data_IF_868165498599
#
_entry.id   IF_868165498599
#
_cell.length_a   1.000
_cell.length_b   1.000
_cell.length_c   1.000
_cell.angle_alpha   90.00
_cell.angle_beta   90.00
_cell.angle_gamma   90.00
#
_symmetry.space_group_name_H-M   'P 1'
#
loop_
_entity.id
_entity.type
_entity.pdbx_description
1 polymer ?
#
# COMPACT_ATOMS: atom_id res chain seq x y z
N UNK A 1 -19.76 -39.68 -8.12
CA UNK A 1 -19.13 -39.31 -9.03
C UNK A 1 -18.74 -38.00 -8.41
N UNK A 2 -17.35 -37.69 -7.89
CA UNK A 2 -16.87 -35.56 -7.31
C UNK A 2 -16.29 -35.66 -8.34
N UNK A 3 -17.50 -34.15 -8.96
CA UNK A 3 -16.90 -33.52 -9.74
C UNK A 3 -15.12 -33.19 -10.09
N UNK A 4 -14.42 -33.31 -11.29
CA UNK A 4 -13.15 -32.91 -11.02
C UNK A 4 -13.04 -31.40 -10.77
N UNK A 5 -12.28 -31.13 -9.29
CA UNK A 5 -12.45 -29.37 -8.93
C UNK A 5 -11.47 -28.73 -9.77
N UNK A 6 -11.64 -28.27 -10.36
CA UNK A 6 -10.40 -27.33 -11.22
C UNK A 6 -9.39 -26.52 -10.06
N UNK A 7 -8.71 -27.46 -10.33
CA UNK A 7 -7.08 -26.17 -9.87
C UNK A 7 -7.06 -25.20 -9.60
N UNK A 8 -6.69 -24.06 -8.49
CA UNK A 8 -6.73 -22.95 -9.23
C UNK A 8 -5.63 -22.94 -9.99
N UNK A 9 -6.04 -21.99 -11.25
CA UNK A 9 -5.45 -21.52 -12.16
C UNK A 9 -4.21 -20.44 -11.73
N UNK A 10 -2.99 -20.88 -11.12
CA UNK A 10 -1.38 -20.32 -11.45
C UNK A 10 -1.27 -20.24 -12.69
N UNK A 11 -0.39 -18.91 -13.43
CA UNK A 11 -0.49 -19.07 -14.89
C UNK A 11 1.03 -19.23 -14.83
N UNK A 12 1.15 -20.23 -15.78
CA UNK A 12 2.71 -20.74 -14.98
C UNK A 12 3.44 -21.57 -14.51
N UNK A 13 2.52 -22.50 -13.79
CA UNK A 13 3.11 -23.42 -13.02
C UNK A 13 2.15 -24.64 -13.13
N UNK A 14 2.50 -25.61 -13.46
CA UNK A 14 1.75 -26.87 -13.65
C UNK A 14 1.72 -27.41 -12.47
N UNK A 15 0.26 -28.20 -12.25
CA UNK A 15 0.43 -29.20 -10.49
C UNK A 15 1.36 -29.64 -10.44
N UNK A 16 2.13 -30.49 -11.36
CA UNK A 16 3.21 -31.60 -11.56
C UNK A 16 4.95 -30.64 -10.85
N UNK A 17 4.82 -29.72 -10.98
CA UNK A 17 6.04 -29.04 -10.26
C UNK A 17 5.92 -28.80 -8.85
N UNK A 18 4.03 -27.64 -8.51
CA UNK A 18 4.12 -27.71 -6.90
C UNK A 18 4.32 -29.08 -6.46
N UNK A 19 3.87 -30.59 -6.79
CA UNK A 19 4.04 -31.62 -6.36
C UNK A 19 5.66 -31.84 -6.38
N UNK A 20 6.36 -31.28 -7.11
CA UNK A 20 7.97 -31.60 -7.10
C UNK A 20 8.19 -31.05 -6.02
N UNK A 21 8.26 -30.17 -6.44
CA UNK A 21 8.83 -28.62 -4.70
C UNK A 21 8.13 -29.47 -3.56
N UNK A 22 7.01 -30.14 -3.48
CA UNK A 22 6.20 -30.25 -2.43
C UNK A 22 7.57 -31.79 -1.89
N UNK A 23 7.66 -32.63 -3.05
CA UNK A 23 8.33 -33.86 -2.66
C UNK A 23 9.81 -33.65 -2.25
N UNK A 24 10.03 -32.22 -2.77
CA UNK A 24 11.84 -32.02 -2.13
C UNK A 24 11.75 -31.71 -0.75
N UNK A 25 10.19 -31.71 -0.08
CA UNK A 25 10.44 -31.37 1.23
C UNK A 25 9.71 -32.60 2.87
N UNK A 26 10.56 -32.43 3.83
CA UNK A 26 10.20 -33.34 4.68
C UNK A 26 8.71 -32.97 5.13
N UNK A 27 7.79 -34.06 5.35
CA UNK A 27 6.76 -33.66 5.37
C UNK A 27 6.32 -33.14 6.66
N UNK A 28 7.22 -33.38 7.27
CA UNK A 28 6.94 -32.69 9.13
C UNK A 28 7.52 -31.43 9.24
N UNK A 29 8.54 -30.88 7.90
CA UNK A 29 8.55 -29.31 8.02
C UNK A 29 7.88 -28.51 7.64
N UNK A 30 6.94 -28.90 6.70
CA UNK A 30 5.85 -28.40 6.01
C UNK A 30 4.97 -28.02 6.83
N UNK A 31 4.80 -28.89 7.94
CA UNK A 31 3.80 -29.30 9.05
C UNK A 31 4.11 -28.09 9.80
N UNK A 32 4.94 -28.27 10.20
CA UNK A 32 5.26 -27.32 11.04
C UNK A 32 5.40 -25.90 10.72
N UNK A 33 5.82 -25.68 9.62
CA UNK A 33 5.62 -24.44 8.81
C UNK A 33 4.44 -23.88 9.03
N UNK A 34 3.55 -24.40 8.48
CA UNK A 34 1.95 -24.52 8.21
C UNK A 34 1.44 -24.34 9.11
N UNK A 35 2.00 -24.67 10.18
CA UNK A 35 0.86 -25.27 11.73
C UNK A 35 0.15 -26.31 11.70
N UNK A 36 0.19 -27.96 11.19
CA UNK A 36 -0.58 -28.33 10.89
C UNK A 36 -0.12 -29.94 11.30
N UNK A 37 -0.83 -30.84 11.28
CA UNK A 37 -0.33 -32.34 11.62
C UNK A 37 -0.17 -32.67 10.81
N UNK A 38 1.20 -33.55 10.87
CA UNK A 38 1.67 -34.09 10.34
C UNK A 38 1.33 -34.86 9.08
N UNK A 39 0.84 -36.05 9.39
CA UNK A 39 -0.37 -37.23 9.01
C UNK A 39 -0.90 -36.22 7.90
N UNK A 40 -1.83 -35.29 8.26
CA UNK A 40 -2.29 -34.20 7.47
C UNK A 40 -1.96 -33.84 6.62
N UNK A 41 -0.88 -33.34 6.74
CA UNK A 41 -0.03 -32.27 5.88
C UNK A 41 0.45 -34.17 4.45
N UNK A 42 1.11 -35.35 5.26
CA UNK A 42 1.37 -36.48 4.73
C UNK A 42 0.38 -37.00 3.52
N UNK A 43 -0.88 -37.04 4.07
CA UNK A 43 -2.50 -37.10 3.22
C UNK A 43 -2.64 -36.04 1.97
N UNK A 44 -2.39 -34.85 2.31
CA UNK A 44 -2.50 -33.85 1.06
C UNK A 44 -1.04 -34.29 0.44
N UNK A 45 0.42 -34.50 0.82
CA UNK A 45 1.17 -34.73 -0.39
C UNK A 45 1.01 -35.65 -0.84
N UNK A 46 0.43 -36.66 -0.81
CA UNK A 46 -0.16 -38.05 -1.31
C UNK A 46 -1.18 -38.10 -1.92
N UNK A 47 -2.00 -37.04 -1.70
CA UNK A 47 -3.11 -36.89 -2.77
C UNK A 47 -4.22 -37.82 -2.40
N UNK A 48 -4.16 -38.43 -0.84
CA UNK A 48 -5.51 -39.10 -0.18
C UNK A 48 -6.22 -38.08 0.44
N UNK A 49 -6.05 -37.10 0.52
CA UNK A 49 -6.88 -36.11 1.04
C UNK A 49 -7.01 -34.97 0.23
N UNK A 50 -7.95 -34.08 0.08
CA UNK A 50 -8.20 -33.06 -0.66
C UNK A 50 -7.12 -32.22 0.35
N UNK A 51 -6.42 -30.95 -0.65
CA UNK A 51 -5.46 -30.08 -0.07
C UNK A 51 -5.95 -28.80 -0.06
N UNK A 52 -5.77 -27.96 0.81
CA UNK A 52 -6.47 -26.14 0.77
C UNK A 52 -5.62 -25.75 -0.37
N UNK A 53 -6.66 -25.12 -1.02
CA UNK A 53 -6.60 -24.09 -2.52
C UNK A 53 -5.38 -23.17 -1.92
N UNK A 54 -5.33 -22.98 -0.64
CA UNK A 54 -4.61 -21.51 -0.33
C UNK A 54 -2.81 -22.26 -0.16
N UNK A 55 -2.85 -23.31 0.98
CA UNK A 55 -1.92 -24.41 0.56
C UNK A 55 -1.15 -24.48 -0.57
N UNK A 56 -1.91 -24.95 -1.62
CA UNK A 56 -1.20 -25.31 -2.85
C UNK A 56 -0.69 -23.78 -3.31
N UNK A 57 -1.78 -22.83 -3.02
CA UNK A 57 -1.15 -21.57 -3.75
C UNK A 57 0.61 -21.02 -3.07
N UNK A 58 0.21 -21.57 -2.04
CA UNK A 58 2.05 -21.12 -1.25
C UNK A 58 3.32 -22.06 -1.98
N UNK A 59 3.18 -23.15 -1.83
CA UNK A 59 3.86 -23.91 -2.42
C UNK A 59 3.94 -23.73 -3.94
N UNK A 60 3.03 -23.51 -4.86
CA UNK A 60 2.93 -22.81 -6.10
C UNK A 60 3.56 -21.60 -5.91
N UNK A 61 3.34 -20.38 -4.90
CA UNK A 61 4.34 -19.43 -5.02
C UNK A 61 5.90 -19.58 -4.59
N UNK A 62 6.22 -20.98 -4.17
CA UNK A 62 7.96 -21.08 -3.73
C UNK A 62 8.47 -22.01 -5.58
N UNK A 63 7.56 -22.21 -5.90
CA UNK A 63 8.24 -23.01 -7.47
C UNK A 63 8.41 -21.51 -8.76
N UNK A 64 7.54 -20.50 -8.61
CA UNK A 64 7.26 -18.94 -9.65
C UNK A 64 7.97 -18.24 -9.01
N UNK A 65 7.71 -17.96 -7.84
CA UNK A 65 8.13 -16.83 -6.95
C UNK A 65 7.46 -15.68 -7.59
N UNK A 66 6.25 -16.17 -7.27
CA UNK A 66 4.75 -15.12 -7.86
C UNK A 66 3.71 -15.16 -7.10
N UNK A 67 3.10 -13.92 -6.80
CA UNK A 67 2.50 -14.38 -5.47
C UNK A 67 0.70 -14.84 -6.54
N UNK A 68 0.14 -15.25 -5.79
CA UNK A 68 -0.99 -16.11 -6.51
C UNK A 68 -2.21 -15.36 -6.60
N UNK A 69 -3.43 -15.60 -7.14
CA UNK A 69 -4.37 -14.22 -7.81
C UNK A 69 -4.85 -14.51 -6.49
N UNK A 70 -5.20 -15.57 -5.48
CA UNK A 70 -5.29 -14.49 -4.14
C UNK A 70 -4.97 -13.52 -3.24
N UNK A 71 -3.85 -13.06 -3.47
CA UNK A 71 -3.36 -11.87 -2.90
C UNK A 71 -3.88 -10.47 -3.66
N UNK A 72 -4.93 -10.41 -3.90
CA UNK A 72 -5.35 -9.25 -4.77
C UNK A 72 -4.80 -8.35 -5.40
N UNK A 73 -4.54 -7.05 -5.16
CA UNK A 73 -3.65 -5.99 -5.82
C UNK A 73 -2.35 -6.57 -6.06
N UNK A 74 -1.82 -7.81 -5.50
CA UNK A 74 -0.47 -8.00 -5.21
C UNK A 74 -0.56 -9.17 -6.31
N UNK A 75 -1.44 -9.66 -7.02
CA UNK A 75 -1.75 -11.11 -7.56
C UNK A 75 -0.72 -10.76 -8.89
N UNK A 76 0.19 -11.92 -9.00
CA UNK A 76 1.13 -11.51 -10.67
C UNK A 76 2.08 -11.11 -9.85
N UNK A 77 2.33 -10.63 -9.29
CA UNK A 77 3.91 -10.05 -8.65
C UNK A 77 5.04 -10.89 -8.41
N UNK A 78 6.33 -10.69 -8.74
CA UNK A 78 7.17 -11.71 -8.74
C UNK A 78 8.17 -11.64 -6.84
N UNK A 79 8.39 -12.33 -6.64
CA UNK A 79 9.56 -12.06 -5.84
C UNK A 79 11.01 -12.24 -6.31
N UNK A 80 12.07 -11.34 -6.65
CA UNK A 80 12.98 -11.23 -7.12
C UNK A 80 14.34 -11.86 -5.64
N UNK A 81 15.09 -12.56 -5.81
CA UNK A 81 16.12 -12.93 -4.79
C UNK A 81 15.46 -13.14 -3.44
N UNK A 82 14.61 -13.46 -3.32
CA UNK A 82 13.59 -13.90 -2.00
C UNK A 82 13.15 -12.80 -1.00
N UNK A 83 13.42 -11.51 -1.62
CA UNK A 83 13.14 -10.68 -0.80
C UNK A 83 12.97 -9.30 -1.33
N UNK A 84 12.34 -9.20 -2.65
CA UNK A 84 12.11 -7.78 -3.61
C UNK A 84 11.07 -8.58 -4.09
N UNK A 85 10.11 -7.20 -3.98
CA UNK A 85 8.67 -7.84 -5.09
C UNK A 85 8.88 -6.81 -6.55
N UNK A 86 8.67 -7.33 -7.24
CA UNK A 86 8.28 -6.34 -8.60
C UNK A 86 6.86 -6.87 -9.34
N UNK A 87 6.57 -6.23 -9.68
CA UNK A 87 5.02 -5.80 -10.11
C UNK A 87 4.91 -4.84 -11.70
N UNK A 88 3.52 -4.96 -11.96
CA UNK A 88 3.56 -4.13 -13.11
C UNK A 88 3.46 -2.61 -12.40
N UNK A 89 3.94 -1.98 -13.39
CA UNK A 89 4.28 -0.38 -12.80
C UNK A 89 5.50 0.19 -12.21
N UNK A 90 6.29 -0.93 -11.31
CA UNK A 90 7.14 -0.53 -10.37
C UNK A 90 8.49 -1.17 -10.80
N UNK A 91 8.80 -1.92 -12.30
CA UNK A 91 9.38 -2.41 -12.66
C UNK A 91 11.31 -1.68 -13.04
N UNK A 92 10.60 -0.37 -13.45
CA UNK A 92 11.62 0.90 -13.33
C UNK A 92 12.13 1.20 -11.80
N UNK A 93 11.83 1.12 -11.01
CA UNK A 93 11.64 1.60 -9.75
C UNK A 93 12.83 0.71 -8.81
N UNK A 94 12.94 -0.54 -9.57
CA UNK A 94 13.64 -1.82 -8.69
C UNK A 94 13.09 -2.27 -7.38
N UNK A 95 11.46 -2.51 -7.85
CA UNK A 95 11.09 -3.26 -7.12
C UNK A 95 11.12 -2.54 -4.98
N UNK A 96 9.84 -3.42 -4.58
CA UNK A 96 9.16 -3.13 -2.89
C UNK A 96 10.31 -4.27 -1.91
N UNK A 97 11.28 -3.79 -1.09
CA UNK A 97 11.71 -4.93 -0.30
C UNK A 97 10.73 -4.73 1.05
N UNK A 98 10.86 -6.02 1.44
CA UNK A 98 10.09 -6.47 2.78
C UNK A 98 9.52 -5.52 3.43
N UNK A 99 10.99 -4.88 4.01
CA UNK A 99 11.32 -3.66 4.44
C UNK A 99 10.62 -2.76 4.48
N UNK A 100 10.25 -2.14 3.18
CA UNK A 100 9.37 -1.06 2.95
C UNK A 100 7.70 -1.74 2.84
N UNK A 101 7.56 -2.76 3.15
CA UNK A 101 6.58 -3.47 3.18
C UNK A 101 5.56 -2.99 4.65
N UNK A 102 7.03 -3.46 5.76
CA UNK A 102 6.80 -3.24 6.92
C UNK A 102 6.65 -1.91 7.30
N UNK A 103 6.80 -0.92 6.73
CA UNK A 103 6.78 0.67 6.66
C UNK A 103 5.62 1.26 6.09
N UNK A 104 4.87 0.35 5.47
CA UNK A 104 3.85 1.05 4.33
C UNK A 104 2.62 1.94 5.42
N UNK A 105 2.41 1.17 6.80
CA UNK A 105 1.69 2.33 7.71
C UNK A 105 2.45 3.37 8.22
N UNK A 106 3.64 3.40 8.32
CA UNK A 106 4.13 5.05 8.41
C UNK A 106 4.53 5.78 6.99
N UNK A 107 4.64 4.94 6.01
CA UNK A 107 4.19 6.12 4.49
C UNK A 107 3.09 6.58 4.64
N UNK A 108 1.83 5.99 4.81
CA UNK A 108 0.34 6.18 4.93
C UNK A 108 0.40 7.54 5.85
N UNK A 109 0.85 7.33 6.91
CA UNK A 109 0.74 8.21 8.20
C UNK A 109 1.19 9.72 7.53
N UNK A 110 2.44 9.25 7.29
CA UNK A 110 2.91 10.74 7.05
C UNK A 110 2.76 11.27 5.37
N UNK A 111 1.98 10.47 4.62
CA UNK A 111 1.08 11.08 3.23
C UNK A 111 0.20 11.99 4.02
N UNK A 112 -0.84 11.24 4.82
CA UNK A 112 -2.20 12.21 5.48
C UNK A 112 -1.51 13.20 5.93
N UNK A 113 -0.31 13.28 6.81
CA UNK A 113 0.06 14.67 7.31
C UNK A 113 0.54 15.26 6.48
N UNK A 114 1.10 15.29 5.42
CA UNK A 114 1.54 16.19 4.34
C UNK A 114 0.48 16.54 3.91
N UNK A 115 -0.90 15.79 3.77
CA UNK A 115 -2.22 16.72 3.24
C UNK A 115 -2.88 17.59 4.35
N UNK A 116 -2.81 17.22 5.35
CA UNK A 116 -3.08 17.83 6.44
C UNK A 116 -2.42 19.41 6.16
N UNK A 117 -1.05 18.84 6.63
CA UNK A 117 -0.48 20.34 6.24
C UNK A 117 -0.17 21.04 5.05
N UNK A 118 -0.92 20.62 3.80
CA UNK A 118 -0.86 21.46 2.54
C UNK A 118 -2.13 21.97 2.73
N UNK A 119 -3.54 21.62 3.51
CA UNK A 119 -5.09 22.52 3.31
C UNK A 119 -4.42 23.55 4.81
N UNK A 120 -4.02 23.13 5.94
CA UNK A 120 -3.60 24.22 6.73
C UNK A 120 -2.82 25.40 6.31
N UNK A 121 -2.01 25.16 5.61
CA UNK A 121 -0.78 26.25 4.88
C UNK A 121 -1.98 26.85 3.84
N UNK A 122 -2.68 26.58 2.82
CA UNK A 122 -3.88 26.84 2.23
C UNK A 122 -4.06 28.03 3.10
N UNK A 123 -5.24 27.04 4.07
CA UNK A 123 -5.66 28.29 5.01
C UNK A 123 -5.61 29.46 5.39
N UNK A 124 -4.07 28.87 5.98
CA UNK A 124 -3.26 30.54 6.87
C UNK A 124 -2.69 31.40 5.55
N UNK A 125 -2.62 30.77 4.18
CA UNK A 125 -2.62 31.90 3.21
C UNK A 125 -3.51 32.93 3.02
N UNK A 126 -4.89 31.97 2.90
CA UNK A 126 -6.29 32.75 3.03
C UNK A 126 -6.37 33.85 3.90
N UNK A 127 -6.11 33.49 5.11
CA UNK A 127 -6.61 34.53 6.29
C UNK A 127 -5.78 35.35 6.40
N UNK A 128 -4.27 35.60 6.03
CA UNK A 128 -3.35 36.07 6.03
C UNK A 128 -4.06 37.29 4.81
N UNK A 129 -4.26 36.74 3.32
CA UNK A 129 -4.51 37.45 2.60
C UNK A 129 -5.91 38.07 2.82
N UNK A 130 -7.13 37.65 3.64
CA UNK A 130 -7.55 38.93 4.30
C UNK A 130 -7.54 39.41 5.30
N UNK A 131 -6.51 39.13 6.04
CA UNK A 131 -6.45 40.65 7.01
C UNK A 131 -5.75 41.68 6.43
N UNK A 132 -4.96 41.49 5.54
CA UNK A 132 -3.77 42.55 4.82
C UNK A 132 -4.89 43.28 4.51
N UNK A 133 -6.13 42.72 3.27
CA UNK A 133 -7.42 43.52 2.65
C UNK A 133 -7.66 44.26 3.65
N UNK A 134 -8.37 43.80 4.78
CA UNK A 134 -8.79 43.96 5.94
C UNK A 134 -7.84 45.44 6.33
N UNK A 135 -6.78 45.32 7.14
CA UNK A 135 -6.09 46.82 7.31
C UNK A 135 -5.74 47.77 6.52
N UNK A 136 -6.22 47.25 5.04
CA UNK A 136 -5.69 48.38 3.98
C UNK A 136 -6.85 48.95 3.83
N UNK A 137 -8.13 48.34 4.06
CA UNK A 137 -9.50 48.93 4.05
C UNK A 137 -9.48 50.32 5.13
N UNK A 138 -9.75 49.45 6.67
CA UNK A 138 -9.86 50.54 8.01
C UNK A 138 -8.43 51.50 7.90
N UNK A 139 -7.17 51.34 7.39
CA UNK A 139 -6.25 52.85 6.98
C UNK A 139 -6.98 53.88 5.82
N UNK A 140 -7.72 53.02 5.04
CA UNK A 140 -8.40 53.98 4.16
C UNK A 140 -9.56 54.69 5.06
N UNK A 141 -10.47 53.81 5.22
CA UNK A 141 -11.54 54.51 6.25
C UNK A 141 -11.34 55.57 7.51
N UNK A 142 -9.83 55.34 7.78
CA UNK A 142 -9.79 56.21 8.88
C UNK A 142 -8.69 57.38 8.72
N UNK A 143 -8.05 57.50 7.24
CA UNK A 143 -7.83 58.56 6.98
C UNK A 143 -8.73 59.38 6.01
N UNK A 144 -10.17 58.76 5.73
CA UNK A 144 -11.29 59.61 4.98
C UNK A 144 -12.30 60.01 6.30
N UNK A 145 -12.41 59.42 7.75
CA UNK A 145 -12.84 59.64 8.62
C UNK A 145 -11.91 61.06 9.44
N UNK A 146 -10.36 60.82 9.16
CA UNK A 146 -9.74 62.28 9.63
C UNK A 146 -9.76 63.35 8.61
N UNK A 147 -10.06 63.05 7.16
CA UNK A 147 -10.08 64.41 6.83
C UNK A 147 -11.80 64.81 7.17
N UNK A 148 -12.92 64.54 7.36
CA UNK A 148 -13.87 64.62 7.70
C UNK A 148 -14.08 65.40 9.22
N UNK A 149 -13.45 65.47 10.06
CA UNK A 149 -13.05 65.83 11.47
C UNK A 149 -12.08 66.47 11.26
N UNK A 150 -11.21 67.06 10.99
CA UNK A 150 -9.49 67.61 11.43
C UNK A 150 -10.22 68.98 10.51
N UNK A 151 -11.12 69.15 9.57
CA UNK A 151 -11.74 70.35 8.79
C UNK A 151 -10.16 70.65 7.69
N UNK A 152 -10.58 71.77 6.80
CA UNK A 152 -9.87 72.08 5.86
C UNK A 152 -8.41 72.63 6.93
N UNK A 153 -7.45 71.79 6.82
CA UNK A 153 -6.08 72.36 7.23
C UNK A 153 -5.91 74.03 7.05
N UNK A 154 -6.04 74.96 7.90
CA UNK A 154 -5.30 76.27 7.72
C UNK A 154 -3.99 75.90 7.18
N UNK A 155 -3.91 76.37 6.18
CA UNK A 155 -2.65 76.30 5.61
C UNK A 155 -2.05 77.76 5.96
N UNK A 156 -1.05 77.76 7.61
CA UNK A 156 -0.65 78.97 7.64
C UNK A 156 0.83 79.13 7.05
N UNK A 157 0.47 80.63 6.25
CA UNK A 157 0.83 81.01 5.64
C UNK A 157 2.02 81.98 6.14
#
# INVERSE_FOLDING_TARGET
MSRPKTLPNSPGVTPGDVWRVAAQQKPHVLARRYNVRTELMRNWLTGADEMPVMLYELLAMQVVCMLPGTAGQFAGWRVLDGHRFTGPGIEHRGGITFDDVYRLPEYWRASSLAERQAELIERLMRERDFYKRQCELEARHGILLRSMFDGPTRRSS
#
